data_IF_141057436965
#
_entry.id   IF_141057436965
#
_cell.length_a   1.000
_cell.length_b   1.000
_cell.length_c   1.000
_cell.angle_alpha   90.00
_cell.angle_beta   90.00
_cell.angle_gamma   90.00
#
_symmetry.space_group_name_H-M   'P 1'
#
loop_
_entity.id
_entity.type
_entity.pdbx_description
1 polymer ?
#
# COMPACT_ATOMS: atom_id res chain seq x y z
N UNK A 1 -21.46 -17.37 -3.89
CA UNK A 1 -21.93 -18.40 -4.56
C UNK A 1 -23.45 -18.66 -4.09
N UNK A 2 -24.63 -18.62 -4.35
CA UNK A 2 -25.83 -18.59 -3.83
C UNK A 2 -26.26 -20.60 -4.06
N UNK A 3 -26.61 -21.52 -3.54
CA UNK A 3 -27.08 -22.77 -3.67
C UNK A 3 -28.39 -22.30 -3.05
N UNK A 4 -29.49 -22.88 -4.46
CA UNK A 4 -30.87 -23.55 -4.15
C UNK A 4 -30.93 -24.96 -4.13
N UNK A 5 -31.64 -25.48 -2.75
CA UNK A 5 -31.34 -26.54 -2.66
C UNK A 5 -33.66 -26.86 -2.17
N UNK A 6 -33.81 -28.06 -2.69
CA UNK A 6 -35.21 -28.25 -2.77
C UNK A 6 -35.43 -29.00 -1.12
N UNK A 7 -34.47 -29.29 0.18
CA UNK A 7 -34.88 -29.06 1.60
C UNK A 7 -34.03 -27.90 2.40
N UNK A 8 -35.08 -27.93 2.96
CA UNK A 8 -34.78 -26.72 4.00
C UNK A 8 -33.24 -27.29 5.13
N UNK A 9 -32.11 -26.83 4.90
CA UNK A 9 -31.03 -27.68 5.73
C UNK A 9 -31.48 -27.57 7.17
N UNK A 10 -30.87 -28.71 7.94
CA UNK A 10 -30.63 -29.51 9.33
C UNK A 10 -29.77 -28.19 9.57
N UNK A 11 -30.31 -27.67 11.14
CA UNK A 11 -30.23 -26.47 12.00
C UNK A 11 -28.53 -26.28 12.30
N UNK A 12 -27.67 -26.41 11.38
CA UNK A 12 -25.91 -26.47 11.43
C UNK A 12 -26.18 -25.43 12.35
N UNK A 13 -25.85 -25.73 13.67
CA UNK A 13 -25.34 -25.18 14.86
C UNK A 13 -23.69 -24.72 14.63
N UNK A 14 -23.64 -23.21 13.56
CA UNK A 14 -22.62 -22.70 13.94
C UNK A 14 -21.47 -22.37 15.56
N UNK A 15 -21.18 -22.98 15.63
CA UNK A 15 -20.01 -22.47 16.96
C UNK A 15 -19.38 -21.21 16.86
N UNK A 16 -19.79 -20.48 17.89
CA UNK A 16 -18.64 -18.90 17.04
C UNK A 16 -17.42 -19.58 17.72
N UNK A 17 -16.56 -18.97 16.58
CA UNK A 17 -15.15 -19.21 15.96
C UNK A 17 -14.56 -17.74 17.11
N UNK A 18 -15.13 -17.45 18.15
CA UNK A 18 -14.59 -15.86 18.98
C UNK A 18 -13.28 -16.54 19.78
N UNK A 19 -12.44 -16.77 19.06
CA UNK A 19 -11.18 -15.73 19.83
C UNK A 19 -11.45 -13.93 19.41
N UNK A 20 -10.71 -13.56 21.04
CA UNK A 20 -10.71 -12.18 20.98
C UNK A 20 -9.87 -11.99 19.52
N UNK A 21 -10.28 -10.41 18.92
CA UNK A 21 -8.80 -10.32 17.72
C UNK A 21 -8.84 -8.74 17.59
N UNK A 22 -7.26 -8.15 17.53
CA UNK A 22 -6.84 -6.64 17.18
C UNK A 22 -6.77 -6.31 15.78
N UNK A 23 -6.82 -5.38 15.68
CA UNK A 23 -6.23 -4.56 13.98
C UNK A 23 -4.92 -3.92 14.17
N UNK A 24 -4.01 -3.71 13.58
CA UNK A 24 -2.74 -3.65 13.82
C UNK A 24 -2.31 -2.71 12.42
N UNK A 25 -1.58 -1.77 12.82
CA UNK A 25 -0.85 -1.47 11.35
C UNK A 25 0.33 -0.83 11.36
N UNK A 26 1.22 -1.24 10.42
CA UNK A 26 2.58 -1.04 10.53
C UNK A 26 3.02 -0.66 8.65
N UNK A 27 4.70 0.10 8.95
CA UNK A 27 5.31 -0.14 7.63
C UNK A 27 7.27 -0.68 7.88
N UNK A 28 7.33 -0.88 6.81
CA UNK A 28 9.02 -1.94 7.10
C UNK A 28 9.59 -1.70 5.92
N UNK A 29 10.22 -0.28 5.53
CA UNK A 29 11.58 0.48 6.28
C UNK A 29 12.29 0.25 6.15
N UNK A 30 13.99 0.16 5.57
CA UNK A 30 15.55 -0.29 4.92
C UNK A 30 16.39 -0.80 5.88
N UNK A 31 16.15 -0.43 7.27
CA UNK A 31 16.24 -0.44 8.42
C UNK A 31 15.35 -0.62 9.18
N UNK A 32 14.47 -0.22 9.54
CA UNK A 32 13.55 0.08 10.42
C UNK A 32 12.14 -0.22 10.00
N UNK A 33 11.57 -1.20 11.49
CA UNK A 33 10.02 -1.56 11.74
C UNK A 33 9.41 0.17 11.81
N UNK A 34 7.99 0.75 10.88
CA UNK A 34 7.93 2.10 11.88
C UNK A 34 6.27 1.77 12.18
N UNK A 35 6.57 1.04 14.04
CA UNK A 35 5.47 1.17 14.54
C UNK A 35 4.54 0.15 14.76
N UNK A 36 3.37 0.23 15.41
CA UNK A 36 2.32 -0.91 15.17
C UNK A 36 1.48 0.12 16.38
N UNK A 37 0.07 0.23 14.77
CA UNK A 37 -0.63 1.18 15.32
C UNK A 37 -2.03 0.74 15.31
N UNK A 38 -2.90 0.39 16.65
CA UNK A 38 -3.91 -0.47 17.36
C UNK A 38 -5.12 0.54 16.57
N UNK A 39 -5.70 0.27 15.90
CA UNK A 39 -7.23 0.61 15.53
C UNK A 39 -8.13 0.42 16.53
N UNK A 40 -8.05 1.00 18.26
CA UNK A 40 -9.11 1.17 19.02
C UNK A 40 -9.95 2.14 19.03
N UNK A 41 -11.08 1.99 20.25
CA UNK A 41 -12.06 3.12 20.18
C UNK A 41 -11.58 3.28 21.96
N UNK A 42 -12.58 4.52 22.68
CA UNK A 42 -12.04 5.06 23.75
C UNK A 42 -11.99 4.06 25.23
N UNK A 43 -12.64 3.13 24.63
CA UNK A 43 -12.76 2.00 25.91
C UNK A 43 -11.46 1.17 25.66
N UNK A 44 -10.27 1.36 24.66
CA UNK A 44 -9.71 0.71 24.20
C UNK A 44 -9.95 -1.09 23.35
N UNK A 45 -11.16 -0.80 22.84
CA UNK A 45 -11.22 -1.92 22.24
C UNK A 45 -11.55 -2.24 20.91
N UNK A 46 -10.62 -2.54 20.30
CA UNK A 46 -10.40 -3.15 18.50
C UNK A 46 -11.72 -2.47 18.03
N UNK A 47 -11.44 -1.92 16.79
CA UNK A 47 -12.22 -1.31 16.16
C UNK A 47 -12.54 -1.39 14.71
N UNK A 48 -13.39 -1.27 13.80
CA UNK A 48 -13.60 -1.52 12.32
C UNK A 48 -12.61 -0.48 11.52
N UNK A 49 -11.73 -0.64 10.71
CA UNK A 49 -11.11 0.20 9.61
C UNK A 49 -11.69 0.74 8.67
N UNK A 50 -12.79 1.82 8.99
CA UNK A 50 -13.10 2.51 7.73
C UNK A 50 -11.54 3.67 7.79
N UNK A 51 -12.38 4.48 6.18
CA UNK A 51 -11.44 5.22 5.44
C UNK A 51 -10.81 6.41 6.22
N UNK A 52 -11.56 6.75 7.21
CA UNK A 52 -11.77 7.84 7.97
C UNK A 52 -10.32 7.52 9.21
N UNK A 53 -10.48 6.56 10.08
CA UNK A 53 -10.14 5.94 10.81
C UNK A 53 -8.13 5.50 10.13
N UNK A 54 -8.47 4.97 8.81
CA UNK A 54 -7.43 4.64 8.35
C UNK A 54 -6.14 6.42 7.77
N UNK A 55 -7.18 6.96 7.29
CA UNK A 55 -6.78 8.40 6.81
C UNK A 55 -5.78 9.26 8.68
N UNK A 56 -6.81 9.28 9.80
CA UNK A 56 -6.07 9.34 10.65
C UNK A 56 -4.54 9.11 10.86
N UNK A 57 -4.62 7.52 10.96
CA UNK A 57 -3.46 6.70 11.08
C UNK A 57 -2.18 7.00 10.75
N UNK A 58 -1.97 7.75 9.16
CA UNK A 58 -0.30 8.51 8.65
C UNK A 58 -0.54 9.41 8.91
N UNK A 59 -1.62 10.51 9.28
CA UNK A 59 -1.33 11.82 9.74
C UNK A 59 -0.92 12.16 10.89
N UNK A 60 -1.34 10.97 11.97
CA UNK A 60 -0.96 11.51 13.50
C UNK A 60 0.10 10.46 14.02
N UNK A 61 0.65 9.28 13.10
CA UNK A 61 1.40 8.62 14.00
C UNK A 61 2.57 8.40 12.44
N UNK A 62 2.58 7.63 11.56
CA UNK A 62 3.32 7.72 10.32
C UNK A 62 3.77 8.60 9.99
N UNK A 63 3.50 9.68 9.55
CA UNK A 63 4.01 10.90 8.58
C UNK A 63 5.16 11.58 9.86
N UNK A 64 4.57 12.02 11.08
CA UNK A 64 5.44 12.59 12.28
C UNK A 64 6.82 11.42 12.78
N UNK A 65 6.67 9.80 12.89
CA UNK A 65 7.67 8.99 13.18
C UNK A 65 8.60 9.33 11.67
N UNK A 66 7.97 9.14 10.56
CA UNK A 66 9.19 9.11 9.26
C UNK A 66 9.83 10.66 9.31
N UNK A 67 9.24 11.85 9.45
CA UNK A 67 9.70 13.00 9.58
C UNK A 67 10.71 13.03 10.95
N UNK A 68 10.67 12.06 12.00
CA UNK A 68 11.82 12.43 13.02
C UNK A 68 12.88 11.58 12.55
N UNK A 69 12.96 10.77 11.34
CA UNK A 69 14.38 10.25 10.90
C UNK A 69 14.81 10.87 9.83
N UNK A 70 14.28 11.96 8.86
CA UNK A 70 14.66 12.64 7.99
C UNK A 70 14.22 11.90 6.51
N UNK A 71 13.72 10.81 6.21
CA UNK A 71 13.89 9.97 5.08
C UNK A 71 12.33 11.20 3.95
N UNK A 72 11.70 11.51 4.32
CA UNK A 72 10.64 11.87 3.23
C UNK A 72 10.90 12.14 1.59
N UNK A 73 12.42 13.00 1.09
CA UNK A 73 12.46 13.12 0.25
C UNK A 73 13.03 11.99 -0.81
N UNK A 74 12.59 10.66 -0.18
CA UNK A 74 13.41 9.27 -0.77
C UNK A 74 12.45 8.19 -0.59
N UNK A 75 10.96 8.52 0.04
CA UNK A 75 9.73 7.67 0.42
C UNK A 75 8.90 7.14 -0.77
N UNK A 76 8.70 6.33 -1.29
CA UNK A 76 7.87 5.57 -2.86
C UNK A 76 6.90 4.76 -1.42
N UNK A 77 5.75 5.53 -1.41
CA UNK A 77 4.88 4.94 -0.68
C UNK A 77 4.41 3.46 -1.28
N UNK A 78 4.22 2.51 -0.74
CA UNK A 78 3.46 1.35 -1.67
C UNK A 78 2.30 0.66 -0.28
N UNK A 79 1.47 -0.04 -0.46
CA UNK A 79 -0.09 -0.44 -0.22
C UNK A 79 -0.77 -1.28 -1.16
N UNK A 80 -1.58 -2.07 -0.23
CA UNK A 80 -2.95 -3.06 -1.38
C UNK A 80 -3.84 -2.30 -1.46
N UNK A 81 -4.83 -3.22 -2.34
CA UNK A 81 -6.11 -2.24 -2.53
C UNK A 81 -7.43 -2.46 -1.83
N UNK A 82 -7.29 -2.27 -0.16
CA UNK A 82 -8.25 -2.27 0.44
C UNK A 82 -8.91 -1.63 0.27
N UNK A 83 -10.35 -1.56 0.46
CA UNK A 83 -11.13 -0.42 0.06
C UNK A 83 -10.92 0.64 1.62
N UNK A 84 -10.50 0.69 2.23
CA UNK A 84 -10.15 1.64 3.09
C UNK A 84 -8.90 2.61 2.82
N UNK A 85 -7.64 1.80 2.19
CA UNK A 85 -6.70 2.02 1.61
C UNK A 85 -6.91 3.45 0.61
N UNK A 86 -7.80 2.21 -0.75
CA UNK A 86 -7.85 2.91 -2.11
C UNK A 86 -9.08 4.26 -1.50
N UNK A 87 -9.31 4.52 -0.80
CA UNK A 87 -10.79 5.63 -0.77
C UNK A 87 -9.68 6.99 -1.12
N UNK A 88 -11.04 7.67 -2.14
CA UNK A 88 -9.90 8.95 -2.52
C UNK A 88 -9.48 10.07 -1.74
N UNK A 89 -10.27 10.01 -0.50
CA UNK A 89 -9.49 10.67 0.78
C UNK A 89 -7.93 10.57 0.86
N UNK A 90 -7.67 9.24 1.06
CA UNK A 90 -6.53 8.75 1.62
C UNK A 90 -5.19 8.61 0.67
N UNK A 91 -5.92 8.05 -0.80
CA UNK A 91 -4.85 8.51 -2.08
C UNK A 91 -4.53 9.62 -2.03
N UNK A 92 -5.61 10.75 -2.03
CA UNK A 92 -5.20 12.18 -2.56
C UNK A 92 -4.78 12.54 -1.70
N UNK A 93 -4.07 12.28 -0.38
CA UNK A 93 -3.17 12.54 1.25
C UNK A 93 -2.12 11.87 0.90
N UNK A 94 -1.92 10.56 0.49
CA UNK A 94 -0.85 10.01 0.44
C UNK A 94 -0.19 10.29 -0.82
N UNK A 95 -0.71 10.76 -2.38
CA UNK A 95 -0.16 11.60 -3.23
C UNK A 95 0.58 13.01 -2.86
N UNK A 96 -0.13 13.59 -2.20
CA UNK A 96 0.33 14.85 -1.45
C UNK A 96 1.12 14.93 -0.76
N UNK A 97 1.58 14.05 -0.15
CA UNK A 97 2.94 13.61 0.66
C UNK A 97 3.92 12.95 0.11
N UNK A 98 4.03 11.76 -0.81
CA UNK A 98 4.63 10.54 -0.87
C UNK A 98 4.64 10.58 -2.69
N UNK A 99 4.44 11.61 -3.48
CA UNK A 99 4.15 11.98 -4.71
C UNK A 99 3.24 10.70 -5.56
N UNK A 100 3.49 10.40 -7.15
CA UNK A 100 2.82 10.19 -7.52
C UNK A 100 2.90 8.97 -7.92
N UNK A 101 2.01 7.70 -8.21
CA UNK A 101 2.49 6.39 -7.73
C UNK A 101 2.76 5.61 -9.51
N UNK A 102 4.28 5.59 -9.04
CA UNK A 102 5.27 4.98 -10.28
C UNK A 102 5.37 5.87 -11.17
N UNK A 103 6.87 5.55 -12.02
CA UNK A 103 7.27 6.37 -12.99
C UNK A 103 6.32 6.39 -14.58
N UNK A 104 6.20 5.14 -14.93
CA UNK A 104 5.42 4.92 -15.86
C UNK A 104 4.01 5.54 -16.15
N UNK A 105 3.27 5.41 -15.13
CA UNK A 105 1.73 6.38 -14.67
C UNK A 105 2.03 8.04 -14.35
N UNK A 106 3.08 8.64 -14.11
CA UNK A 106 3.21 9.92 -13.94
C UNK A 106 4.19 10.73 -15.32
N UNK A 107 4.04 9.64 -15.87
CA UNK A 107 4.62 10.22 -17.83
C UNK A 107 4.10 10.30 -18.31
N UNK A 108 3.07 8.39 -18.29
CA UNK A 108 2.31 8.43 -19.10
C UNK A 108 1.14 9.38 -19.74
N UNK A 109 0.39 9.58 -18.27
CA UNK A 109 -0.73 10.35 -18.35
C UNK A 109 -0.58 12.29 -18.15
N UNK A 110 1.20 12.84 -18.46
CA UNK A 110 1.37 14.03 -18.42
C UNK A 110 1.53 14.79 -19.61
N UNK A 111 2.48 14.27 -21.17
CA UNK A 111 2.09 14.94 -22.15
C UNK A 111 2.52 14.22 -23.66
N UNK A 112 1.54 14.41 -24.63
CA UNK A 112 0.14 14.95 -24.75
C UNK A 112 -0.38 14.01 -23.78
N UNK A 113 -1.41 14.46 -23.14
CA UNK A 113 -2.76 13.78 -22.42
C UNK A 113 -3.58 12.67 -22.86
N UNK A 114 -3.51 11.88 -23.28
CA UNK A 114 -3.88 10.62 -23.92
C UNK A 114 -5.58 11.20 -24.25
N UNK A 115 -5.73 11.01 -25.13
CA UNK A 115 -7.56 11.51 -25.84
C UNK A 115 -8.07 9.83 -25.77
N UNK A 116 -7.29 9.14 -26.42
CA UNK A 116 -8.03 7.92 -27.04
C UNK A 116 -7.02 6.80 -26.61
N UNK A 117 -7.42 5.31 -26.80
CA UNK A 117 -6.33 4.09 -26.17
C UNK A 117 -5.68 4.06 -26.86
N UNK A 118 -5.42 4.40 -28.15
CA UNK A 118 -4.36 4.64 -28.84
C UNK A 118 -2.69 5.82 -28.61
N UNK A 119 -3.50 6.79 -28.66
CA UNK A 119 -2.98 7.74 -27.70
C UNK A 119 -2.12 7.23 -26.65
N UNK A 120 -3.02 6.36 -25.71
CA UNK A 120 -2.36 6.39 -24.31
C UNK A 120 -1.68 4.76 -24.65
N UNK A 121 -1.85 3.70 -25.65
CA UNK A 121 -0.91 2.94 -26.06
C UNK A 121 0.68 4.20 -26.45
N UNK A 122 0.25 4.33 -27.03
CA UNK A 122 1.45 5.49 -28.03
C UNK A 122 2.48 6.05 -26.67
N UNK A 123 1.40 6.64 -25.72
CA UNK A 123 2.63 7.73 -24.83
C UNK A 123 2.89 5.96 -23.89
N UNK A 124 2.26 5.18 -23.70
CA UNK A 124 3.32 4.01 -23.10
C UNK A 124 4.47 3.36 -24.00
N UNK A 125 4.28 3.43 -25.28
CA UNK A 125 5.67 2.80 -26.35
C UNK A 125 6.37 3.39 -26.30
N UNK A 126 6.26 5.41 -26.24
CA UNK A 126 7.13 6.33 -26.05
C UNK A 126 7.77 6.82 -24.70
N UNK A 127 7.40 6.27 -23.35
CA UNK A 127 7.68 6.32 -22.48
C UNK A 127 8.96 5.09 -21.71
N UNK A 128 8.47 3.96 -22.11
CA UNK A 128 8.93 2.56 -22.78
C UNK A 128 10.90 3.11 -23.04
N UNK A 129 10.35 3.22 -24.82
CA UNK A 129 11.66 3.74 -24.99
C UNK A 129 12.39 4.60 -24.32
N UNK A 130 12.27 5.17 -23.46
CA UNK A 130 13.10 6.43 -22.72
C UNK A 130 13.36 5.54 -21.45
N UNK A 131 13.15 4.27 -21.30
CA UNK A 131 13.55 3.31 -19.80
C UNK A 131 15.00 2.74 -20.58
N UNK A 132 15.95 3.54 -20.25
CA UNK A 132 17.39 2.76 -20.40
C UNK A 132 18.17 1.73 -19.45
N UNK A 133 19.07 1.55 -19.71
CA UNK A 133 19.39 0.43 -18.68
C UNK A 133 19.96 0.64 -17.61
N UNK A 134 20.57 2.08 -16.90
CA UNK A 134 20.59 2.49 -16.03
C UNK A 134 19.22 2.36 -15.00
N UNK A 135 18.02 3.05 -15.67
CA UNK A 135 16.84 3.18 -15.00
C UNK A 135 15.88 1.33 -14.90
N UNK A 136 16.85 0.55 -15.51
CA UNK A 136 16.28 -0.75 -15.40
C UNK A 136 17.23 -1.61 -14.32
N UNK A 137 18.21 -1.10 -13.78
CA UNK A 137 19.57 -1.26 -12.84
C UNK A 137 19.15 -0.79 -11.61
N UNK A 138 18.45 0.60 -11.35
CA UNK A 138 18.09 1.34 -10.09
C UNK A 138 16.62 0.37 -9.76
N UNK A 139 15.75 -0.01 -10.35
CA UNK A 139 14.38 -0.46 -10.41
C UNK A 139 15.29 -1.90 -9.64
N UNK A 140 16.03 -2.98 -10.42
CA UNK A 140 16.86 -4.01 -10.07
C UNK A 140 17.58 -4.27 -8.84
N UNK A 141 18.22 -2.92 -8.26
CA UNK A 141 19.05 -3.14 -7.19
C UNK A 141 17.94 -2.43 -6.22
N UNK A 142 16.98 -2.01 -6.37
CA UNK A 142 15.89 -2.18 -5.61
C UNK A 142 15.35 -3.35 -5.07
N UNK A 143 14.75 -4.03 -5.81
CA UNK A 143 14.45 -5.55 -5.99
C UNK A 143 15.27 -6.25 -5.38
N UNK A 144 16.51 -6.55 -5.55
CA UNK A 144 17.49 -7.46 -5.11
C UNK A 144 17.32 -7.21 -3.59
N UNK A 145 17.59 -5.98 -2.98
CA UNK A 145 17.89 -5.07 -1.69
C UNK A 145 16.21 -5.96 -1.35
N UNK A 146 14.91 -5.39 -1.49
CA UNK A 146 14.00 -6.04 -1.29
C UNK A 146 13.98 -7.40 -0.80
N UNK A 147 14.68 -8.25 -2.16
CA UNK A 147 14.34 -9.67 -2.32
C UNK A 147 15.16 -10.46 -0.88
N UNK A 148 16.40 -10.01 -0.68
CA UNK A 148 17.34 -10.33 0.02
C UNK A 148 16.94 -10.00 1.46
N UNK A 149 16.28 -9.06 1.62
CA UNK A 149 16.03 -8.31 3.33
C UNK A 149 14.44 -9.51 3.49
N UNK A 150 13.80 -9.77 2.73
CA UNK A 150 12.74 -11.11 2.42
C UNK A 150 13.45 -12.10 2.97
N UNK A 151 14.14 -12.71 2.21
CA UNK A 151 14.57 -13.93 2.48
C UNK A 151 15.72 -14.09 3.62
N UNK A 152 16.47 -12.79 4.12
CA UNK A 152 17.10 -12.68 5.23
C UNK A 152 15.97 -12.93 6.66
N UNK A 153 14.79 -12.95 6.36
CA UNK A 153 13.10 -12.45 6.92
C UNK A 153 12.30 -13.79 6.87
N UNK A 154 13.16 -14.61 6.31
CA UNK A 154 12.23 -15.88 5.99
C UNK A 154 10.42 -15.62 5.28
N UNK A 155 10.75 -14.77 4.31
CA UNK A 155 9.15 -14.51 3.83
C UNK A 155 8.30 -13.40 4.57
N UNK A 156 9.11 -12.60 5.56
CA UNK A 156 8.27 -11.19 6.46
C UNK A 156 8.15 -9.87 5.23
N UNK A 157 7.47 -9.26 5.53
CA UNK A 157 6.87 -7.90 4.61
C UNK A 157 8.07 -7.22 4.63
N UNK A 158 7.71 -6.18 3.81
CA UNK A 158 9.55 -5.26 3.12
C UNK A 158 9.26 -3.88 2.39
N UNK A 159 8.14 -2.89 2.53
CA UNK A 159 7.34 -2.24 2.22
C UNK A 159 8.49 -0.60 1.75
N UNK A 160 8.72 -0.32 2.57
CA UNK A 160 9.65 0.46 2.74
C UNK A 160 11.19 0.30 2.47
N UNK A 161 11.33 -0.87 2.78
CA UNK A 161 13.12 -1.35 2.67
C UNK A 161 14.09 -0.77 1.68
N UNK A 162 12.93 -0.28 0.86
CA UNK A 162 13.50 0.46 -0.60
C UNK A 162 13.53 1.75 -0.96
N UNK A 163 13.87 2.81 -0.23
CA UNK A 163 13.25 4.23 -0.19
C UNK A 163 14.46 5.18 0.16
N UNK A 164 15.62 4.86 -0.57
CA UNK A 164 16.68 5.97 -0.31
C UNK A 164 17.01 6.26 -1.99
#
# INVERSE_FOLDING_TARGET
MRFWALKKPEPIAQRPLSTEKVVVWCAVAYDRIIGSYFFEDEDGKTCTVNRWRYLAMPKGFYLPNIRRHGELNTITFHQDGAPPHYANLVRGWLQEKFGDRGYLKSVVYRDPVPKTLEDLKNNIRREIKKINGETLAKVYDNMLVRLQRVLGRKGAWIEHLING
#
